data_IF_229624925664
#
_entry.id   IF_229624925664
#
_cell.length_a   1.000
_cell.length_b   1.000
_cell.length_c   1.000
_cell.angle_alpha   90.00
_cell.angle_beta   90.00
_cell.angle_gamma   90.00
#
_symmetry.space_group_name_H-M   'P 1'
#
loop_
_entity.id
_entity.type
_entity.pdbx_description
1 polymer ?
#
# COMPACT_ATOMS: atom_id res chain seq x y z
N UNK A 1 6.46 -0.98 -6.20
CA UNK A 1 7.91 0.81 -6.10
C UNK A 1 8.94 0.58 -4.98
N UNK A 2 9.81 1.37 -5.23
CA UNK A 2 11.00 1.35 -4.50
C UNK A 2 10.48 2.09 -2.57
N UNK A 3 11.36 1.53 -1.70
CA UNK A 3 11.28 1.94 -0.70
C UNK A 3 11.72 3.64 -0.08
N UNK A 4 12.57 4.21 -1.12
CA UNK A 4 12.58 5.43 -0.74
C UNK A 4 11.59 6.38 -1.16
N UNK A 5 11.11 6.09 -2.27
CA UNK A 5 9.73 6.70 -2.86
C UNK A 5 8.62 6.73 -1.25
N UNK A 6 7.88 5.49 -0.86
CA UNK A 6 7.19 5.61 0.12
C UNK A 6 7.51 6.49 1.47
N UNK A 7 9.33 6.43 1.48
CA UNK A 7 9.20 6.73 2.62
C UNK A 7 9.18 8.70 2.75
N UNK A 8 9.52 8.96 1.59
CA UNK A 8 9.59 10.44 1.21
C UNK A 8 7.89 11.21 1.07
N UNK A 9 6.75 10.65 0.75
CA UNK A 9 5.21 10.69 0.81
C UNK A 9 4.69 11.31 2.36
N UNK A 10 4.18 11.86 1.91
CA UNK A 10 3.26 12.75 3.79
C UNK A 10 2.38 11.46 3.85
N UNK A 11 2.05 11.49 5.34
CA UNK A 11 1.32 10.57 5.58
C UNK A 11 -0.67 10.73 5.30
N UNK A 12 -0.73 11.63 4.48
CA UNK A 12 -2.06 11.58 4.16
C UNK A 12 -2.02 11.09 2.28
N UNK A 13 -0.78 11.23 1.96
CA UNK A 13 -0.91 10.32 0.53
C UNK A 13 -0.26 9.57 0.81
N UNK A 14 0.41 9.10 1.89
CA UNK A 14 0.45 7.48 1.88
C UNK A 14 -1.00 6.71 2.07
N UNK A 15 -2.15 7.47 3.01
CA UNK A 15 -3.47 6.90 3.08
C UNK A 15 -4.23 6.82 2.01
N UNK A 16 -4.14 8.09 0.48
CA UNK A 16 -4.65 7.74 -0.68
C UNK A 16 -4.25 7.01 -1.25
N UNK A 17 -2.76 6.81 -1.35
CA UNK A 17 -2.19 5.44 -1.76
C UNK A 17 -3.12 4.23 -1.38
N UNK A 18 -3.01 4.04 0.06
CA UNK A 18 -3.96 2.93 0.21
C UNK A 18 -4.96 2.74 -0.27
N UNK A 19 -5.48 3.47 -0.29
CA UNK A 19 -7.16 3.35 -0.98
C UNK A 19 -7.23 3.32 -1.85
N UNK A 20 -6.32 3.66 -3.00
CA UNK A 20 -6.26 3.70 -4.50
C UNK A 20 -5.41 1.98 -4.96
N UNK A 21 -4.64 1.72 -3.97
CA UNK A 21 -4.13 0.25 -4.26
C UNK A 21 -4.83 -0.79 -3.80
N UNK A 22 -5.71 -0.79 -2.97
CA UNK A 22 -7.11 -1.42 -2.56
C UNK A 22 -8.24 -1.59 -3.31
N UNK A 23 -8.55 -0.41 -3.99
CA UNK A 23 -9.69 -0.33 -5.30
C UNK A 23 -8.81 -1.62 -6.38
N UNK A 24 -7.48 -0.78 -6.67
CA UNK A 24 -7.02 -1.56 -8.27
C UNK A 24 -6.84 -3.15 -7.31
N UNK A 25 -6.47 -4.09 -6.56
CA UNK A 25 -7.02 -5.23 -6.06
C UNK A 25 -7.91 -5.40 -5.75
N UNK A 26 -9.74 -5.07 -5.71
CA UNK A 26 -10.95 -4.54 -5.85
C UNK A 26 -11.05 -5.66 -7.65
N UNK A 27 -10.62 -4.47 -8.67
CA UNK A 27 -10.39 -5.00 -9.76
C UNK A 27 -10.22 -6.34 -10.31
N UNK A 28 -9.12 -6.58 -10.15
CA UNK A 28 -7.93 -7.48 -10.14
C UNK A 28 -8.51 -8.86 -10.36
N UNK A 29 -9.24 -8.73 -8.36
CA UNK A 29 -9.96 -9.72 -8.22
C UNK A 29 -11.48 -10.15 -8.71
N UNK A 30 -12.04 -9.03 -9.10
CA UNK A 30 -13.03 -9.29 -10.12
C UNK A 30 -12.85 -9.92 -11.76
N UNK A 31 -11.26 -9.40 -12.06
CA UNK A 31 -10.78 -9.68 -13.41
C UNK A 31 -10.48 -11.37 -12.93
N UNK A 32 -10.36 -11.73 -11.95
CA UNK A 32 -9.66 -13.24 -11.11
C UNK A 32 -10.83 -14.09 -11.51
N UNK A 33 -12.38 -13.55 -10.75
CA UNK A 33 -13.22 -14.03 -11.15
C UNK A 33 -14.20 -14.43 -12.14
N UNK A 34 -13.63 -13.69 -13.26
CA UNK A 34 -14.04 -13.48 -14.48
C UNK A 34 -13.05 -14.37 -15.65
N UNK A 35 -12.03 -14.97 -15.10
CA UNK A 35 -11.08 -16.01 -15.85
C UNK A 35 -10.37 -15.55 -16.51
N UNK A 36 -10.21 -14.33 -16.72
CA UNK A 36 -8.96 -13.22 -17.40
C UNK A 36 -8.05 -12.55 -16.93
N UNK A 37 -7.60 -13.28 -16.02
CA UNK A 37 -6.29 -13.21 -14.93
C UNK A 37 -4.99 -12.94 -15.76
N UNK A 38 -4.74 -12.09 -16.60
CA UNK A 38 -2.72 -12.12 -17.68
C UNK A 38 -2.32 -12.20 -16.26
N UNK A 39 -2.05 -11.57 -15.02
CA UNK A 39 -1.10 -11.78 -14.22
C UNK A 39 -1.07 -11.58 -12.87
N UNK A 40 -1.70 -12.96 -12.40
CA UNK A 40 -1.34 -13.32 -10.50
C UNK A 40 -0.76 -12.54 -9.97
N UNK A 41 0.59 -12.17 -10.63
CA UNK A 41 1.93 -11.97 -9.34
C UNK A 41 1.38 -10.50 -8.93
N UNK A 42 0.69 -9.53 -9.89
CA UNK A 42 0.22 -8.20 -9.34
C UNK A 42 -0.54 -8.36 -8.05
N UNK A 43 -0.93 -9.17 -7.87
CA UNK A 43 -2.20 -9.41 -6.55
C UNK A 43 -1.08 -9.27 -5.87
N UNK A 44 0.07 -10.41 -5.68
CA UNK A 44 0.83 -10.56 -4.99
C UNK A 44 1.69 -9.20 -4.38
N UNK A 45 2.28 -8.73 -5.68
CA UNK A 45 2.92 -7.52 -5.17
C UNK A 45 2.24 -6.08 -4.65
N UNK A 46 1.18 -5.94 -5.36
CA UNK A 46 -0.01 -4.58 -4.48
C UNK A 46 -0.07 -5.27 -3.23
N UNK A 47 -0.86 -6.37 -2.71
CA UNK A 47 -0.29 -6.62 -1.16
C UNK A 47 0.28 -6.30 -0.43
N UNK A 48 1.95 -6.49 -1.11
CA UNK A 48 2.68 -6.00 -0.57
C UNK A 48 3.15 -4.67 -0.36
N UNK A 49 3.09 -3.82 -1.10
CA UNK A 49 3.25 -2.48 -1.38
C UNK A 49 2.06 -2.03 -0.08
N UNK A 50 0.83 -2.26 -0.01
CA UNK A 50 -0.03 -1.84 0.83
C UNK A 50 0.45 -2.16 2.57
N UNK A 51 1.03 -3.51 2.57
CA UNK A 51 1.70 -3.23 3.68
C UNK A 51 3.11 -3.09 3.90
N UNK A 52 3.78 -2.25 3.46
CA UNK A 52 5.12 -1.34 3.19
C UNK A 52 4.31 0.11 3.45
N UNK A 53 3.21 0.65 2.42
CA UNK A 53 3.09 1.59 3.46
C UNK A 53 2.43 1.59 4.96
N UNK A 54 1.42 0.98 5.11
CA UNK A 54 0.57 0.77 6.25
C UNK A 54 2.02 0.62 7.46
N UNK A 55 3.51 -0.14 7.04
CA UNK A 55 4.26 -0.12 7.88
C UNK A 55 5.07 1.33 8.51
N UNK A 56 5.03 1.74 7.34
CA UNK A 56 5.44 3.38 7.28
C UNK A 56 4.72 4.43 7.59
N UNK A 57 3.16 4.62 7.64
CA UNK A 57 2.28 5.31 8.73
C UNK A 57 2.74 4.68 10.13
N UNK A 58 2.81 3.58 10.33
CA UNK A 58 2.91 3.43 11.97
C UNK A 58 4.29 3.69 12.26
N UNK A 59 5.53 3.86 11.43
CA UNK A 59 6.99 4.49 11.86
C UNK A 59 6.85 6.03 11.86
N UNK A 60 5.94 6.41 11.40
CA UNK A 60 5.89 7.66 11.41
C UNK A 60 4.86 8.07 12.65
N UNK A 61 3.98 7.12 12.99
CA UNK A 61 3.20 7.67 14.22
C UNK A 61 4.25 7.51 15.68
N UNK A 62 4.20 6.12 15.35
CA UNK A 62 5.88 5.80 16.76
C UNK A 62 6.86 6.67 16.96
N UNK A 63 7.82 7.55 15.97
CA UNK A 63 8.40 8.23 16.02
C UNK A 63 7.79 9.58 16.59
N UNK A 64 6.59 10.10 16.48
CA UNK A 64 5.87 10.98 17.00
C UNK A 64 5.73 11.17 18.68
N UNK A 65 5.32 9.96 18.85
CA UNK A 65 5.11 9.76 20.34
C UNK A 65 6.02 9.22 20.81
N UNK A 66 7.37 8.93 20.55
CA UNK A 66 8.68 9.04 20.97
C UNK A 66 9.66 9.88 21.82
N UNK A 67 8.91 11.34 20.95
CA UNK A 67 9.03 12.61 21.11
C UNK A 67 8.93 13.48 21.77
N UNK A 68 7.99 12.82 22.68
CA UNK A 68 6.83 12.91 23.65
C UNK A 68 7.05 12.34 25.40
N UNK A 69 8.29 11.98 25.12
CA UNK A 69 8.32 11.94 26.81
C UNK A 69 10.11 12.38 27.21
#
# INVERSE_FOLDING_TARGET
MKLTEIKELTPQELSARTQELRQEIFHLRLQQQAGQLEKPHLLRTLRREIAQLQTFLTQKTTKTSSKAY
#
